data_IF_626805102849
#
_entry.id   IF_626805102849
#
_cell.length_a   1.000
_cell.length_b   1.000
_cell.length_c   1.000
_cell.angle_alpha   90.00
_cell.angle_beta   90.00
_cell.angle_gamma   90.00
#
_symmetry.space_group_name_H-M   'P 1'
#
loop_
_entity.id
_entity.type
_entity.pdbx_description
1 polymer ?
#
# COMPACT_ATOMS: atom_id res chain seq x y z
N UNK A 1 0.76 -15.01 16.18
CA UNK A 1 1.48 -13.90 15.66
C UNK A 1 2.25 -13.42 14.45
N UNK A 2 3.02 -14.52 13.65
CA UNK A 2 3.32 -14.37 12.36
C UNK A 2 2.13 -14.69 11.39
N UNK A 3 0.95 -15.21 11.41
CA UNK A 3 -0.01 -15.24 10.70
C UNK A 3 -0.55 -13.76 11.12
N UNK A 4 -0.88 -13.06 12.12
CA UNK A 4 -1.27 -11.83 12.15
C UNK A 4 -0.48 -10.67 11.61
N UNK A 5 0.93 -10.48 11.36
CA UNK A 5 1.66 -10.15 10.56
C UNK A 5 1.83 -10.03 8.99
N UNK A 6 1.49 -11.13 8.59
CA UNK A 6 1.37 -10.94 7.02
C UNK A 6 -0.38 -10.73 6.81
N UNK A 7 -0.98 -11.13 7.84
CA UNK A 7 -2.54 -10.44 7.69
C UNK A 7 -2.38 -8.93 7.87
N UNK A 8 -1.84 -8.21 8.46
CA UNK A 8 -2.15 -6.75 8.55
C UNK A 8 -0.93 -5.59 7.85
N UNK A 9 -0.19 -6.78 7.73
CA UNK A 9 1.32 -5.93 6.95
C UNK A 9 1.67 -6.28 5.54
N UNK A 10 0.98 -7.40 5.00
CA UNK A 10 1.39 -7.87 3.34
C UNK A 10 0.80 -6.77 2.80
N UNK A 11 1.34 -6.50 1.50
CA UNK A 11 1.17 -5.64 0.29
C UNK A 11 0.99 -6.69 -0.87
N UNK A 12 -0.49 -6.75 -1.26
CA UNK A 12 -0.32 -7.07 -2.74
C UNK A 12 0.62 -6.43 -3.53
N UNK A 13 1.30 -7.39 -4.50
CA UNK A 13 2.04 -7.39 -5.79
C UNK A 13 1.90 -8.32 -6.45
N UNK A 14 1.20 -8.48 -7.82
CA UNK A 14 0.54 -9.13 -8.50
C UNK A 14 -0.38 -10.58 -7.84
N UNK A 15 -0.22 -11.75 -7.83
CA UNK A 15 -0.92 -12.62 -7.24
C UNK A 15 -0.12 -13.34 -5.72
N UNK A 16 1.22 -12.32 -5.47
CA UNK A 16 1.61 -12.72 -4.52
C UNK A 16 1.54 -11.71 -3.29
N UNK A 17 1.75 -11.89 -1.81
CA UNK A 17 1.32 -11.40 -0.68
C UNK A 17 3.17 -11.36 -0.69
N UNK A 18 3.61 -9.63 -0.26
CA UNK A 18 4.97 -9.30 -0.07
C UNK A 18 4.56 -8.48 1.27
N UNK A 19 5.51 -8.68 2.54
CA UNK A 19 5.90 -8.13 3.16
C UNK A 19 7.34 -7.23 3.17
N UNK A 20 7.11 -5.52 3.12
CA UNK A 20 8.26 -4.87 2.50
C UNK A 20 8.46 -3.63 3.68
N UNK A 21 9.84 -4.20 4.13
CA UNK A 21 10.19 -3.29 5.64
C UNK A 21 10.02 -1.96 4.67
N UNK A 22 9.69 -1.04 6.08
CA UNK A 22 10.07 0.48 6.13
C UNK A 22 8.79 0.53 5.44
N UNK A 23 7.95 0.29 4.55
CA UNK A 23 6.90 1.00 3.80
C UNK A 23 5.54 -0.03 4.54
N UNK A 24 5.99 -0.57 4.80
CA UNK A 24 5.21 -1.81 6.06
C UNK A 24 4.23 -1.34 6.93
N UNK A 25 5.78 0.33 7.51
CA UNK A 25 5.08 1.16 8.67
C UNK A 25 4.20 2.28 8.26
N UNK A 26 3.60 2.65 6.87
CA UNK A 26 2.94 3.52 6.40
C UNK A 26 1.23 3.20 6.67
N UNK A 27 0.61 4.14 7.30
CA UNK A 27 -0.85 3.85 7.71
C UNK A 27 -1.66 3.95 6.76
N UNK A 28 -3.30 3.55 7.25
CA UNK A 28 -3.91 3.53 6.44
C UNK A 28 -4.58 5.08 6.59
N UNK A 29 -4.88 5.61 5.35
CA UNK A 29 -6.25 7.24 4.94
C UNK A 29 -6.72 6.64 3.53
N UNK A 30 -7.82 6.30 2.94
CA UNK A 30 -8.64 6.06 2.06
C UNK A 30 -9.47 7.78 1.96
N UNK A 31 -9.18 7.99 0.27
CA UNK A 31 -9.53 9.05 -0.35
C UNK A 31 -9.08 10.42 0.12
N UNK A 32 -8.04 10.82 1.05
CA UNK A 32 -7.79 11.82 0.87
C UNK A 32 -6.82 12.09 -0.52
N UNK A 33 -6.33 13.69 -0.34
CA UNK A 33 -5.84 14.18 -1.84
C UNK A 33 -4.12 13.78 -2.18
N UNK A 34 -3.97 13.53 -0.32
CA UNK A 34 -2.47 13.19 -0.27
C UNK A 34 -2.55 11.89 0.03
N UNK A 35 -3.00 10.74 -0.25
CA UNK A 35 -3.11 9.47 0.16
C UNK A 35 -1.70 9.35 -0.97
N UNK A 36 -0.57 8.52 -0.67
CA UNK A 36 0.25 7.91 -1.76
C UNK A 36 -0.11 6.35 -2.35
N UNK A 37 0.18 6.74 -3.40
CA UNK A 37 -0.13 5.42 -4.20
C UNK A 37 1.69 4.42 -3.78
N UNK A 38 1.15 3.01 -4.02
CA UNK A 38 2.61 2.18 -4.32
C UNK A 38 2.77 1.80 -5.79
N UNK A 39 3.73 1.17 -5.92
CA UNK A 39 3.83 1.31 -7.37
C UNK A 39 5.38 0.22 -7.15
N UNK A 40 5.90 -0.23 -8.27
CA UNK A 40 6.76 -1.20 -8.63
C UNK A 40 8.14 -0.05 -9.40
N UNK A 41 9.14 -0.03 -9.89
CA UNK A 41 10.52 0.22 -10.55
C UNK A 41 11.22 -0.51 -10.92
N UNK A 42 11.69 -0.70 -12.06
CA UNK A 42 12.87 -1.67 -13.03
C UNK A 42 13.85 -0.44 -12.91
N UNK A 43 15.08 -0.95 -13.86
CA UNK A 43 16.12 -0.46 -13.99
C UNK A 43 16.10 0.96 -15.34
N UNK A 44 14.66 0.26 -16.06
CA UNK A 44 14.90 1.05 -17.22
C UNK A 44 13.54 1.62 -17.04
N UNK A 45 12.35 1.39 -16.31
CA UNK A 45 11.32 1.72 -16.70
C UNK A 45 10.75 2.15 -15.11
N UNK A 46 9.48 3.51 -15.55
CA UNK A 46 9.14 4.26 -14.82
C UNK A 46 8.44 3.85 -14.05
N UNK A 47 7.57 3.86 -12.07
CA UNK A 47 6.86 3.76 -11.54
C UNK A 47 5.47 3.09 -12.12
N UNK A 48 5.45 2.05 -11.95
CA UNK A 48 4.12 1.16 -12.39
C UNK A 48 3.52 -0.09 -11.82
N UNK A 49 2.27 0.20 -11.81
CA UNK A 49 1.03 -0.69 -10.70
C UNK A 49 1.66 -2.42 -10.98
N UNK A 50 1.82 -3.38 -10.13
CA UNK A 50 1.53 -4.31 -10.50
C UNK A 50 0.24 -5.35 -10.13
N UNK A 51 -0.33 -5.65 -11.25
CA UNK A 51 -1.25 -6.34 -10.99
C UNK A 51 -1.31 -7.63 -11.37
N UNK A 52 -0.35 -8.29 -12.07
CA UNK A 52 -0.12 -9.73 -12.20
C UNK A 52 1.97 -10.08 -12.01
N UNK A 53 1.88 -11.40 -11.62
CA UNK A 53 3.36 -11.47 -11.35
C UNK A 53 4.79 -11.18 -12.43
N UNK A 54 3.72 -11.81 -13.35
CA UNK A 54 4.77 -11.78 -14.75
C UNK A 54 5.36 -10.27 -15.24
N UNK A 55 4.75 -9.43 -14.79
CA UNK A 55 5.20 -7.99 -14.66
C UNK A 55 6.17 -7.68 -14.07
N UNK A 56 6.01 -8.07 -13.05
CA UNK A 56 7.37 -8.05 -12.04
C UNK A 56 8.55 -8.88 -13.07
N UNK A 57 8.48 -10.09 -13.49
CA UNK A 57 9.22 -11.33 -14.24
C UNK A 57 10.07 -10.42 -15.37
N UNK A 58 9.34 -9.26 -15.76
CA UNK A 58 9.63 -8.45 -17.19
C UNK A 58 10.36 -7.81 -16.87
N UNK A 59 10.42 -6.90 -15.55
CA UNK A 59 11.12 -6.04 -15.16
C UNK A 59 12.58 -6.30 -15.38
N UNK A 60 13.49 -5.19 -15.53
CA UNK A 60 14.98 -5.39 -16.22
C UNK A 60 15.43 -4.85 -15.18
N UNK A 61 16.72 -5.77 -14.63
CA UNK A 61 17.09 -5.59 -13.35
C UNK A 61 16.50 -5.77 -11.56
N UNK A 62 16.89 -4.83 -10.87
CA UNK A 62 16.48 -5.24 -9.11
C UNK A 62 14.96 -4.27 -8.97
N UNK A 63 14.26 -4.60 -8.87
CA UNK A 63 12.68 -4.68 -8.71
C UNK A 63 12.84 -3.51 -7.28
N UNK A 64 12.36 -2.35 -6.93
CA UNK A 64 12.33 -1.83 -5.86
C UNK A 64 10.65 -1.05 -5.90
N UNK A 65 10.19 -1.33 -4.56
CA UNK A 65 8.85 -0.69 -4.04
C UNK A 65 8.99 0.73 -4.26
N UNK A 66 7.81 1.09 -4.44
CA UNK A 66 8.45 2.59 -4.23
C UNK A 66 6.83 3.59 -3.96
N UNK A 67 7.01 4.57 -3.35
CA UNK A 67 5.99 5.07 -2.75
C UNK A 67 6.13 6.22 -3.07
N UNK A 68 4.84 6.81 -4.17
CA UNK A 68 4.33 7.61 -4.38
C UNK A 68 3.60 8.86 -4.20
N UNK A 69 3.73 10.53 -3.80
CA UNK A 69 3.00 10.74 -2.97
C UNK A 69 1.88 11.49 -4.05
N UNK A 70 0.73 11.78 -3.59
CA UNK A 70 -0.90 12.03 -4.75
C UNK A 70 -0.49 13.67 -4.60
N UNK A 71 0.10 14.16 -3.84
CA UNK A 71 0.02 15.42 -3.73
C UNK A 71 1.22 15.89 -2.80
N UNK A 72 2.00 17.19 -2.56
CA UNK A 72 2.98 17.76 -1.89
C UNK A 72 2.41 17.57 -0.52
N UNK A 73 3.43 16.73 0.07
CA UNK A 73 3.24 16.85 1.51
C UNK A 73 3.82 17.66 2.19
N UNK A 74 3.61 18.59 2.92
CA UNK A 74 4.04 19.45 4.00
C UNK A 74 4.78 19.02 5.29
N UNK A 75 6.22 19.70 5.79
CA UNK A 75 7.08 18.91 6.29
C UNK A 75 5.66 18.82 7.25
N UNK A 76 6.29 17.65 8.27
CA UNK A 76 5.68 16.92 9.51
C UNK A 76 4.30 16.13 9.38
N UNK A 77 3.88 16.61 7.91
CA UNK A 77 2.78 15.31 7.70
C UNK A 77 2.93 14.42 7.59
N UNK A 78 2.28 13.31 8.27
CA UNK A 78 2.24 11.63 7.71
C UNK A 78 2.23 11.37 6.54
N UNK A 79 2.84 10.24 6.13
CA UNK A 79 2.70 9.59 4.62
C UNK A 79 1.82 8.44 4.58
N UNK A 80 0.69 8.31 4.36
CA UNK A 80 -0.75 7.31 4.66
C UNK A 80 -0.74 6.77 2.81
N UNK A 81 -0.81 5.47 3.07
CA UNK A 81 -1.46 4.57 1.64
C UNK A 81 -2.99 4.03 1.98
N UNK A 82 -3.58 4.22 0.88
CA UNK A 82 -4.89 3.23 0.89
C UNK A 82 -4.37 1.84 0.97
N UNK A 83 -5.08 1.12 1.97
CA UNK A 83 -4.59 -0.63 1.80
C UNK A 83 -5.37 -1.32 1.00
N UNK A 84 -5.75 -0.31 -0.20
CA UNK A 84 -6.43 -0.88 -1.90
C UNK A 84 -7.79 -1.14 -1.13
N UNK A 85 -8.48 -0.41 -0.68
CA UNK A 85 -10.10 -1.04 0.15
C UNK A 85 -10.52 0.32 0.20
N UNK A 86 -10.65 1.22 -0.16
CA UNK A 86 -11.68 2.45 -0.21
C UNK A 86 -13.14 1.63 -0.65
N UNK A 87 -13.59 1.31 0.22
CA UNK A 87 -14.98 1.10 -0.04
C UNK A 87 -15.43 -0.64 -0.59
N UNK A 88 -14.42 -1.54 -0.20
CA UNK A 88 -14.31 -2.09 -0.37
C UNK A 88 -15.16 -3.84 0.62
N UNK A 89 -14.03 -3.04 1.61
CA UNK A 89 -14.06 -4.18 3.34
C UNK A 89 -15.14 -3.44 4.17
N UNK A 90 -15.75 -3.91 4.80
CA UNK A 90 -16.94 -3.42 5.72
C UNK A 90 -15.77 -3.34 7.20
N UNK A 91 -16.28 -2.36 7.80
CA UNK A 91 -15.71 -1.67 9.19
C UNK A 91 -15.07 -2.63 9.65
N UNK A 92 -15.79 -4.61 10.06
CA UNK A 92 -15.57 -5.64 10.31
C UNK A 92 -14.83 -6.42 10.19
N UNK A 93 -14.59 -6.16 8.80
CA UNK A 93 -13.27 -6.97 8.21
C UNK A 93 -11.99 -5.78 8.72
N UNK A 94 -12.73 -4.71 8.50
CA UNK A 94 -10.98 -3.49 8.95
C UNK A 94 -10.53 -3.74 10.04
N UNK A 95 -11.36 -4.38 11.23
CA UNK A 95 -11.64 -4.56 12.45
C UNK A 95 -10.31 -5.86 12.65
N UNK A 96 -11.21 -7.12 11.85
CA UNK A 96 -10.33 -8.39 11.86
C UNK A 96 -9.26 -8.07 11.45
N UNK A 97 -8.84 -7.69 10.56
CA UNK A 97 -7.56 -7.21 9.47
C UNK A 97 -6.38 -6.68 9.95
N UNK A 98 -6.78 -5.42 10.67
CA UNK A 98 -6.17 -4.41 11.08
C UNK A 98 -6.03 -3.82 11.97
N UNK A 99 -6.81 -4.52 12.96
CA UNK A 99 -7.35 -4.36 14.43
C UNK A 99 -7.71 -2.30 14.35
N UNK A 100 -8.58 -1.59 13.62
CA UNK A 100 -9.15 -0.44 13.70
C UNK A 100 -10.73 -0.46 12.89
N UNK A 101 -11.14 0.41 13.17
CA UNK A 101 -12.30 0.65 12.70
C UNK A 101 -12.14 2.10 11.66
N UNK A 102 -12.94 2.12 10.30
CA UNK A 102 -12.42 3.15 9.73
C UNK A 102 -13.75 4.31 10.12
N UNK A 103 -13.28 5.78 10.35
CA UNK A 103 -14.02 6.90 10.78
C UNK A 103 -15.40 7.01 9.65
N UNK A 104 -15.78 8.07 9.86
CA UNK A 104 -17.12 7.94 8.82
C UNK A 104 -16.86 9.16 7.83
N UNK A 105 -15.74 9.51 7.37
CA UNK A 105 -14.93 10.30 6.87
C UNK A 105 -15.00 11.60 6.75
N UNK A 106 -15.40 12.15 7.50
CA UNK A 106 -16.07 13.51 8.19
C UNK A 106 -14.73 14.04 8.53
N UNK A 107 -13.71 15.12 8.47
CA UNK A 107 -13.10 15.49 8.48
C UNK A 107 -12.92 17.21 8.04
#
# INVERSE_FOLDING_TARGET
>A
WAHGVVLTRALPFGDELSLIPLLDLANHQAGAPNTCSIGVSGSDSGVSTVTEAWQLEQMGGEAAAVITAGQPLAPGQQVFIDYGEAGWRSSWEMLYTYGFVPGDGKE
#
